data_IF_886668658610
#
_entry.id   IF_886668658610
#
_cell.length_a   1.000
_cell.length_b   1.000
_cell.length_c   1.000
_cell.angle_alpha   90.00
_cell.angle_beta   90.00
_cell.angle_gamma   90.00
#
_symmetry.space_group_name_H-M   'P 1'
#
loop_
_entity.id
_entity.type
_entity.pdbx_description
1 polymer ?
#
# COMPACT_ATOMS: atom_id res chain seq x y z
N UNK A 1 -9.49 -6.90 -9.20
CA UNK A 1 -9.02 -5.34 -8.85
C UNK A 1 -8.48 -5.71 -8.08
N UNK A 2 -7.67 -4.52 -7.63
CA UNK A 2 -6.52 -4.42 -6.76
C UNK A 2 -6.82 -2.98 -5.51
N UNK A 3 -6.58 -2.89 -4.42
CA UNK A 3 -6.70 -2.05 -3.72
C UNK A 3 -5.02 -1.29 -3.69
N UNK A 4 -5.09 -0.14 -3.02
CA UNK A 4 -4.25 0.51 -2.45
C UNK A 4 -4.33 1.44 -1.47
N UNK A 5 -3.46 1.48 -0.72
CA UNK A 5 -4.00 2.75 0.70
C UNK A 5 -3.19 4.27 0.33
N UNK A 6 -4.69 5.49 0.72
CA UNK A 6 -3.73 6.25 0.42
C UNK A 6 -4.07 7.28 1.96
N UNK A 7 -3.54 8.93 1.88
CA UNK A 7 -3.90 9.61 3.31
C UNK A 7 -5.05 10.04 3.02
N UNK A 8 -5.93 9.88 3.52
CA UNK A 8 -7.39 10.69 3.68
C UNK A 8 -7.43 11.97 3.70
N UNK A 9 -8.45 12.20 2.70
CA UNK A 9 -7.76 14.06 2.04
C UNK A 9 -6.62 14.43 1.00
N UNK A 10 -5.63 13.36 1.34
CA UNK A 10 -4.49 13.86 0.50
C UNK A 10 -3.98 12.15 -0.60
N UNK A 11 -5.27 12.21 -1.21
CA UNK A 11 -4.68 10.95 -2.33
C UNK A 11 -3.59 11.09 -3.20
N UNK A 12 -3.57 12.82 -3.93
CA UNK A 12 -2.39 12.55 -4.77
C UNK A 12 -1.38 12.99 -4.48
N UNK A 13 -1.44 12.96 -3.03
CA UNK A 13 0.27 12.61 -2.12
C UNK A 13 1.11 11.52 -2.31
N UNK A 14 0.48 9.94 -2.57
CA UNK A 14 1.24 8.88 -3.29
C UNK A 14 0.21 7.56 -2.63
N UNK A 15 0.61 6.87 -3.26
CA UNK A 15 0.38 5.80 -2.48
C UNK A 15 1.26 4.79 -1.16
N UNK A 16 0.77 4.12 -0.42
CA UNK A 16 1.12 3.60 0.83
C UNK A 16 2.23 2.46 0.19
N UNK A 17 3.77 2.91 0.83
CA UNK A 17 4.69 2.09 -0.06
C UNK A 17 5.65 1.37 1.69
N UNK A 18 6.31 0.46 1.47
CA UNK A 18 7.44 -0.10 2.97
C UNK A 18 8.66 -0.19 2.03
N UNK A 19 9.58 0.76 2.84
CA UNK A 19 10.89 0.66 2.47
C UNK A 19 11.97 -0.77 2.67
N UNK A 20 11.93 -1.58 2.22
CA UNK A 20 12.86 -2.40 2.96
C UNK A 20 14.48 -2.57 3.13
N UNK A 21 15.06 -3.45 3.64
CA UNK A 21 16.23 -3.61 4.64
C UNK A 21 17.25 -2.70 3.03
N UNK A 22 17.19 -2.69 1.91
CA UNK A 22 17.83 -2.36 1.16
C UNK A 22 17.56 -0.81 0.65
N UNK A 23 16.66 -0.80 1.48
CA UNK A 23 16.05 0.65 1.11
C UNK A 23 15.47 1.13 -0.32
N UNK A 24 14.77 0.19 -0.96
CA UNK A 24 13.71 0.48 -2.19
C UNK A 24 12.44 0.34 -1.27
N UNK A 25 11.43 1.49 -1.81
CA UNK A 25 10.19 1.76 -1.39
C UNK A 25 9.26 0.18 -2.41
N UNK A 26 8.47 -0.58 -1.61
CA UNK A 26 7.68 -1.51 -2.24
C UNK A 26 6.16 -1.19 -2.36
N UNK A 27 5.64 -0.96 -3.09
CA UNK A 27 4.16 -0.84 -3.36
C UNK A 27 3.89 -1.98 -2.71
N UNK A 28 2.18 -1.83 -1.76
CA UNK A 28 1.10 -2.65 -1.21
C UNK A 28 0.18 -2.48 -2.78
N UNK A 29 -0.01 -3.73 -3.01
CA UNK A 29 -1.40 -4.05 -3.55
C UNK A 29 -2.03 -4.79 -2.72
N UNK A 30 -2.95 -4.71 -2.57
CA UNK A 30 -4.01 -5.98 -1.61
C UNK A 30 -4.84 -6.39 -2.52
N UNK A 31 -4.91 -7.58 -2.71
CA UNK A 31 -5.77 -8.70 -3.74
C UNK A 31 -7.44 -8.48 -2.70
N UNK A 32 -7.37 -8.07 -1.83
CA UNK A 32 -9.01 -8.59 -1.26
C UNK A 32 -9.11 -7.25 -0.32
N UNK A 33 -10.18 -6.69 -0.37
CA UNK A 33 -10.85 -5.56 0.22
C UNK A 33 -10.08 -5.38 1.80
N UNK A 34 -10.81 -6.72 2.47
CA UNK A 34 -10.72 -6.58 3.63
C UNK A 34 -9.41 -6.51 4.42
N UNK A 35 -8.38 -6.96 3.57
CA UNK A 35 -6.95 -7.12 3.99
C UNK A 35 -6.07 -5.52 4.10
N UNK A 36 -7.14 -4.91 3.02
CA UNK A 36 -6.66 -3.32 2.64
C UNK A 36 -6.90 -2.78 4.13
N UNK A 37 -8.02 -2.72 4.26
CA UNK A 37 -8.75 -1.74 5.33
C UNK A 37 -8.03 -2.54 6.75
N UNK A 38 -8.05 -3.99 6.92
CA UNK A 38 -7.44 -4.29 8.40
C UNK A 38 -5.83 -3.70 8.40
N UNK A 39 -5.23 -3.77 7.51
CA UNK A 39 -3.85 -2.93 7.31
C UNK A 39 -4.00 -1.82 7.55
N UNK A 40 -5.13 -0.72 7.02
CA UNK A 40 -5.10 0.77 7.14
C UNK A 40 -5.49 0.52 8.70
N UNK A 41 -6.64 0.29 9.44
CA UNK A 41 -6.76 0.44 10.53
C UNK A 41 -5.55 -0.19 11.81
N UNK A 42 -4.49 -1.14 11.35
CA UNK A 42 -3.41 -1.12 11.98
C UNK A 42 -2.54 -0.17 12.03
N UNK A 43 -2.35 0.37 11.14
CA UNK A 43 -1.50 1.93 11.13
C UNK A 43 -2.28 2.73 11.65
N UNK A 44 -3.21 3.52 11.73
CA UNK A 44 -3.87 4.36 12.56
C UNK A 44 -3.63 3.87 14.27
N UNK A 45 -3.64 2.70 14.66
CA UNK A 45 -3.95 2.46 15.91
C UNK A 45 -1.67 2.92 16.34
N UNK A 46 -1.09 2.98 15.09
CA UNK A 46 0.90 2.67 15.25
C UNK A 46 0.95 4.62 15.17
N UNK A 47 -0.62 5.30 15.22
CA UNK A 47 -0.45 6.75 15.17
C UNK A 47 -0.13 7.39 13.58
N UNK A 48 -0.90 6.38 12.95
CA UNK A 48 -0.63 6.93 11.51
C UNK A 48 -1.83 7.93 10.99
N UNK A 49 -2.08 8.96 10.08
CA UNK A 49 -3.31 9.25 9.69
C UNK A 49 -4.38 7.82 8.71
N UNK A 50 -5.06 8.81 8.99
CA UNK A 50 -6.55 7.72 8.69
C UNK A 50 -6.36 7.40 7.02
N UNK A 51 -5.84 6.39 6.30
CA UNK A 51 -5.83 6.11 5.13
C UNK A 51 -7.35 5.54 4.41
N UNK A 52 -7.24 6.20 3.06
CA UNK A 52 -8.49 5.53 2.56
C UNK A 52 -8.38 4.42 1.57
N UNK A 53 -8.95 3.55 1.50
CA UNK A 53 -8.83 1.92 0.71
C UNK A 53 -9.10 2.50 -0.93
N UNK A 54 -8.25 2.69 -1.92
CA UNK A 54 -8.74 2.81 -2.81
C UNK A 54 -8.72 1.31 -4.02
N UNK A 55 -9.82 1.54 -4.97
CA UNK A 55 -9.90 0.46 -5.50
C UNK A 55 -8.94 0.77 -7.04
N UNK A 56 -8.15 -0.12 -7.58
CA UNK A 56 -7.53 0.20 -8.84
C UNK A 56 -7.59 -0.94 -9.67
N UNK A 57 -7.03 -1.05 -10.99
CA UNK A 57 -7.33 -1.86 -11.97
C UNK A 57 -6.03 -2.54 -11.99
N UNK A 58 -5.85 -3.56 -11.65
CA UNK A 58 -4.98 -4.62 -11.80
C UNK A 58 -4.03 -4.24 -12.90
N UNK A 59 -3.93 -4.28 -14.16
CA UNK A 59 -3.23 -4.06 -15.47
C UNK A 59 -2.87 -2.59 -15.07
N UNK A 60 -3.46 -2.08 -15.30
CA UNK A 60 -3.13 -0.39 -15.55
C UNK A 60 -2.28 -0.35 -14.01
N UNK A 61 -2.70 -1.02 -12.77
CA UNK A 61 -1.82 -0.36 -11.29
C UNK A 61 -0.32 -1.07 -11.78
N UNK A 62 -0.39 -2.31 -12.34
CA UNK A 62 1.23 -2.92 -12.73
C UNK A 62 1.92 -2.53 -13.40
N UNK A 63 1.04 -2.08 -14.99
CA UNK A 63 2.04 -1.36 -16.06
C UNK A 63 2.14 0.17 -15.28
N UNK A 64 1.55 0.51 -14.54
CA UNK A 64 2.16 1.80 -13.91
C UNK A 64 3.26 1.90 -12.81
N UNK A 65 3.61 0.90 -12.36
CA UNK A 65 4.88 0.36 -11.33
C UNK A 65 5.83 -0.07 -12.63
N UNK A 66 5.69 -0.70 -13.51
CA UNK A 66 6.70 -0.92 -14.71
C UNK A 66 7.07 0.21 -15.43
N UNK A 67 6.65 1.01 -15.70
CA UNK A 67 6.72 2.25 -16.27
C UNK A 67 7.56 3.51 -15.67
N UNK A 68 6.95 3.18 -14.27
CA UNK A 68 7.36 4.60 -13.16
C UNK A 68 8.90 3.77 -12.43
N UNK A 69 9.30 2.58 -12.74
CA UNK A 69 9.59 1.95 -11.95
C UNK A 69 9.71 1.37 -10.68
N UNK A 70 8.64 1.63 -10.17
CA UNK A 70 8.21 0.85 -8.62
C UNK A 70 8.09 -0.36 -8.86
N UNK A 71 8.82 -0.71 -7.38
CA UNK A 71 8.85 -2.40 -7.13
C UNK A 71 7.12 -1.97 -6.41
N UNK A 72 6.70 -3.40 -6.78
CA UNK A 72 5.09 -4.08 -5.55
C UNK A 72 4.87 -5.02 -5.44
N UNK A 73 4.45 -5.55 -4.49
CA UNK A 73 4.15 -6.70 -4.01
C UNK A 73 2.50 -6.72 -3.88
N UNK A 74 2.09 -8.40 -4.15
CA UNK A 74 0.26 -8.41 -4.36
C UNK A 74 0.48 -9.24 -2.92
N UNK A 75 -0.55 -8.43 -1.99
CA UNK A 75 -0.67 -9.10 -0.89
C UNK A 75 -1.89 -10.14 -1.07
N UNK A 76 -2.34 -10.90 -0.83
CA UNK A 76 -3.42 -12.14 -0.79
C UNK A 76 -4.28 -12.41 0.27
N UNK A 77 -5.12 -12.80 0.45
CA UNK A 77 -5.56 -13.64 1.84
C UNK A 77 -4.67 -14.26 2.84
N UNK A 78 -4.03 -15.00 2.49
CA UNK A 78 -3.18 -16.19 2.99
C UNK A 78 -2.01 -15.64 3.26
N UNK A 79 -1.59 -13.89 2.96
CA UNK A 79 -0.15 -13.18 3.35
C UNK A 79 -0.92 -12.76 5.18
N UNK A 80 -0.02 -12.63 5.75
CA UNK A 80 0.07 -11.82 7.09
C UNK A 80 0.79 -10.87 6.92
N UNK A 81 0.20 -9.68 7.11
CA UNK A 81 1.59 -8.59 6.67
C UNK A 81 1.18 -7.56 7.98
N UNK A 82 1.95 -7.15 8.92
CA UNK A 82 1.79 -6.20 9.64
C UNK A 82 2.42 -5.20 9.72
N UNK A 83 1.98 -3.48 9.22
CA UNK A 83 2.76 -2.78 9.45
C UNK A 83 4.14 -2.30 10.28
N UNK A 84 5.45 -2.11 9.37
CA UNK A 84 6.67 -1.50 10.32
C UNK A 84 6.65 -0.47 10.84
N UNK A 85 6.84 -0.63 12.40
CA UNK A 85 7.23 0.66 13.23
C UNK A 85 8.21 1.50 12.60
N UNK A 86 8.79 1.31 11.64
CA UNK A 86 9.73 2.44 10.70
C UNK A 86 9.64 1.92 9.26
N UNK A 87 10.43 2.42 8.66
CA UNK A 87 10.86 2.22 7.05
C UNK A 87 9.21 2.16 6.09
N UNK A 88 8.60 3.32 6.19
CA UNK A 88 7.23 3.28 5.42
C UNK A 88 7.41 4.48 5.01
N UNK A 89 6.62 4.43 4.15
CA UNK A 89 5.97 6.30 2.87
C UNK A 89 5.30 6.42 2.13
N UNK A 90 4.77 7.11 1.20
CA UNK A 90 4.07 7.62 0.03
C UNK A 90 4.89 7.15 -1.10
N UNK A 91 4.83 6.69 -1.91
CA UNK A 91 5.20 6.48 -3.51
C UNK A 91 4.52 7.54 -4.52
#
# INVERSE_FOLDING_TARGET
MMFILTVSGKESDGAYSVTNDEGNEILYLFEDEDDAIRYALMLEDEGYPEMHVIEVEDEIMIKTCQVHGYNYTIITPNDIVIPPQTNHDLI
#
